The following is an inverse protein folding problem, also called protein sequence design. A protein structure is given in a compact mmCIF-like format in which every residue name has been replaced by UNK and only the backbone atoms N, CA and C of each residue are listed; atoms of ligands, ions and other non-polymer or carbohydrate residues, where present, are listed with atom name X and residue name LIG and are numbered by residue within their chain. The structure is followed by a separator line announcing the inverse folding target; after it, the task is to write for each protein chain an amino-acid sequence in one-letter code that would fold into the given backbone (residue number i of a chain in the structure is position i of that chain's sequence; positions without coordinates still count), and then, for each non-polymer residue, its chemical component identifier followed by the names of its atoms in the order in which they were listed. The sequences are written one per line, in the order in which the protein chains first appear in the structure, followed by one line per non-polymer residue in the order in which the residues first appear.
data_IF_349682864666
#
_entry.id   IF_349682864666
#
_cell.length_a   1.000
_cell.length_b   1.000
_cell.length_c   1.000
_cell.angle_alpha   90.00
_cell.angle_beta   90.00
_cell.angle_gamma   90.00
#
_symmetry.space_group_name_H-M   'P 1'
#
loop_
_entity.id
_entity.type
_entity.pdbx_description
1 polymer ?
#
# COMPACT_ATOMS: atom_id res chain seq x y z
N UNK A 1 35.30 3.88 33.56
CA UNK A 1 34.62 2.98 32.97
C UNK A 1 32.93 2.91 34.28
N UNK A 2 31.81 3.65 33.46
CA UNK A 2 30.93 4.02 34.22
C UNK A 2 29.98 3.59 33.20
N UNK A 3 29.07 2.60 33.63
CA UNK A 3 27.95 1.93 33.22
C UNK A 3 26.60 3.13 32.68
N UNK A 4 27.26 3.25 30.73
CA UNK A 4 25.88 4.07 30.62
C UNK A 4 25.07 2.53 30.62
N UNK A 5 24.10 2.59 31.37
CA UNK A 5 22.80 1.64 31.29
C UNK A 5 21.90 3.08 30.88
N UNK A 6 21.33 3.46 29.20
CA UNK A 6 20.31 3.97 28.88
C UNK A 6 18.97 3.54 30.00
N UNK A 7 18.84 4.43 30.90
CA UNK A 7 17.10 4.71 31.18
C UNK A 7 16.23 3.75 30.06
N UNK A 8 15.45 2.86 30.34
CA UNK A 8 14.34 1.95 29.39
C UNK A 8 13.62 2.70 28.56
N UNK A 9 13.66 3.20 27.53
CA UNK A 9 12.93 4.03 26.73
C UNK A 9 11.89 3.70 27.26
N UNK A 10 11.04 4.81 27.70
CA UNK A 10 9.41 4.79 27.62
C UNK A 10 8.95 5.34 26.92
N UNK A 11 7.74 4.89 26.02
CA UNK A 11 7.40 5.42 24.99
C UNK A 11 6.16 6.59 25.69
N UNK A 12 6.12 7.72 24.98
CA UNK A 12 5.21 8.65 25.06
C UNK A 12 3.90 8.11 24.64
N UNK A 13 2.66 8.82 25.66
CA UNK A 13 1.61 8.67 25.33
C UNK A 13 0.88 8.53 23.52
N UNK A 14 1.67 9.39 22.69
CA UNK A 14 1.66 9.52 21.10
C UNK A 14 2.09 8.47 20.75
N UNK A 15 3.29 8.10 21.19
CA UNK A 15 4.08 6.80 20.93
C UNK A 15 2.88 5.47 20.74
N UNK A 16 2.70 5.27 21.93
CA UNK A 16 1.77 4.01 22.45
C UNK A 16 0.22 4.10 21.39
N UNK A 17 0.00 5.24 21.20
CA UNK A 17 -1.05 5.43 19.94
C UNK A 17 -1.09 5.35 18.60
N UNK A 18 0.10 6.01 18.54
CA UNK A 18 1.19 5.26 17.02
C UNK A 18 1.52 4.48 16.33
N UNK A 19 2.57 3.48 17.59
CA UNK A 19 2.69 3.01 17.55
C UNK A 19 1.37 1.07 17.17
N UNK A 20 0.54 1.76 17.39
CA UNK A 20 -0.55 0.67 16.97
C UNK A 20 -1.23 0.95 15.61
N UNK A 21 -0.95 2.36 14.78
CA UNK A 21 -1.21 2.73 13.64
C UNK A 21 -0.69 1.38 12.76
N UNK A 22 -1.24 1.00 11.87
CA UNK A 22 -0.58 0.47 10.24
C UNK A 22 0.56 1.06 9.73
N UNK A 23 1.63 0.88 9.88
CA UNK A 23 2.56 1.45 9.15
C UNK A 23 2.64 1.09 7.77
N UNK A 24 2.41 2.62 6.90
CA UNK A 24 2.28 2.93 5.53
C UNK A 24 3.61 2.28 5.28
N UNK A 25 3.88 1.88 4.01
CA UNK A 25 5.34 2.04 3.18
C UNK A 25 5.30 2.86 3.10
N UNK A 26 6.90 4.01 2.24
CA UNK A 26 6.93 4.84 1.54
C UNK A 26 6.30 5.29 0.23
N UNK A 27 5.93 4.05 -0.42
CA UNK A 27 5.05 4.11 -1.49
C UNK A 27 3.64 3.64 -1.51
N UNK A 28 3.03 3.30 -0.36
CA UNK A 28 1.53 3.26 -0.06
C UNK A 28 1.35 4.96 0.26
N UNK A 29 2.29 5.71 0.96
CA UNK A 29 1.71 6.98 1.39
C UNK A 29 1.85 8.16 0.29
N UNK A 30 3.23 7.67 -0.80
CA UNK A 30 3.15 8.47 -2.04
C UNK A 30 2.14 8.05 -2.81
N UNK A 31 1.47 6.82 -2.71
CA UNK A 31 0.59 6.37 -4.04
C UNK A 31 -0.77 7.34 -3.43
N UNK A 32 -1.32 7.13 -2.27
CA UNK A 32 -2.44 7.82 -1.73
C UNK A 32 -2.34 9.45 -1.92
N UNK A 33 -1.18 10.00 -1.74
CA UNK A 33 -0.75 11.44 -2.00
C UNK A 33 -1.13 11.77 -3.62
N UNK A 34 -0.97 10.99 -4.21
CA UNK A 34 -0.79 11.41 -5.98
C UNK A 34 -1.93 11.14 -6.23
N UNK A 35 -2.83 9.61 -6.22
CA UNK A 35 -3.98 9.90 -5.73
C UNK A 35 -4.93 10.83 -5.39
N UNK A 36 -5.01 11.61 -4.53
CA UNK A 36 -5.06 12.84 -3.96
C UNK A 36 -5.44 13.96 -4.60
N UNK A 37 -3.96 13.92 -5.18
CA UNK A 37 -3.66 15.37 -5.84
C UNK A 37 -4.16 15.18 -7.17
N UNK A 38 -4.40 13.98 -8.22
CA UNK A 38 -4.96 13.89 -9.18
C UNK A 38 -6.50 14.06 -9.13
N UNK A 39 -7.12 13.70 -8.28
CA UNK A 39 -8.65 13.56 -8.12
C UNK A 39 -8.86 14.85 -7.97
N UNK A 40 -8.21 15.76 -7.35
CA UNK A 40 -8.64 17.52 -7.07
C UNK A 40 -7.81 18.15 -8.16
N UNK A 41 -7.09 17.71 -9.08
CA UNK A 41 -6.62 18.30 -10.53
C UNK A 41 -7.31 18.13 -11.80
N UNK A 42 -7.80 16.58 -11.42
CA UNK A 42 -8.68 16.08 -12.69
C UNK A 42 -10.05 15.84 -12.28
N UNK A 43 -11.35 16.16 -12.12
CA UNK A 43 -12.13 15.81 -11.58
C UNK A 43 -13.01 14.89 -12.58
N UNK A 44 -12.51 15.42 -14.09
CA UNK A 44 -13.31 14.09 -14.93
C UNK A 44 -12.79 12.73 -15.21
N UNK A 45 -11.74 12.68 -14.03
CA UNK A 45 -10.64 11.39 -13.86
C UNK A 45 -9.45 11.36 -14.39
N UNK A 46 -8.74 10.35 -14.27
CA UNK A 46 -7.42 9.93 -14.64
C UNK A 46 -6.90 8.72 -14.89
N UNK A 47 -6.19 8.72 -15.29
CA UNK A 47 -5.47 7.07 -15.58
C UNK A 47 -4.79 6.64 -14.53
N UNK A 48 -4.89 5.59 -13.99
CA UNK A 48 -3.96 5.26 -12.81
C UNK A 48 -2.67 4.68 -12.78
N UNK A 49 -2.53 4.87 -13.96
CA UNK A 49 -0.86 4.63 -14.61
C UNK A 49 -0.47 5.87 -13.98
N UNK A 50 -1.51 7.67 -14.34
CA UNK A 50 -0.48 8.56 -13.91
C UNK A 50 -0.25 8.42 -12.16
N UNK A 51 -1.09 7.56 -11.52
CA UNK A 51 -0.53 7.53 -10.36
C UNK A 51 0.75 6.99 -9.79
N UNK A 52 0.74 5.66 -10.55
CA UNK A 52 2.16 5.03 -10.65
C UNK A 52 3.27 5.74 -11.43
N UNK A 53 3.73 6.72 -12.00
CA UNK A 53 4.40 7.54 -12.92
C UNK A 53 4.91 8.33 -11.57
N UNK A 54 3.92 9.38 -10.97
CA UNK A 54 4.75 10.33 -10.00
C UNK A 54 4.60 9.91 -9.02
N UNK A 55 4.36 8.77 -8.20
CA UNK A 55 5.36 8.17 -7.40
C UNK A 55 6.46 7.40 -7.51
N UNK A 56 6.76 6.82 -9.21
CA UNK A 56 8.37 6.38 -9.32
C UNK A 56 8.93 7.77 -9.59
N UNK A 57 8.93 8.45 -9.84
CA UNK A 57 9.21 9.98 -9.87
C UNK A 57 9.98 10.26 -8.50
N UNK A 58 9.01 10.27 -7.81
CA UNK A 58 9.42 11.13 -6.21
C UNK A 58 9.91 10.03 -5.15
N UNK A 59 9.48 8.27 -5.13
CA UNK A 59 10.40 7.45 -4.51
C UNK A 59 11.82 6.99 -4.50
N UNK A 60 12.15 7.37 -3.06
CA UNK A 60 13.56 7.13 -3.14
C UNK A 60 14.52 5.94 -3.68
N UNK A 61 15.02 5.87 -4.55
CA UNK A 61 15.95 4.97 -5.39
C UNK A 61 16.24 3.57 -4.37
N UNK A 62 16.40 3.88 -2.96
CA UNK A 62 16.45 2.74 -2.18
C UNK A 62 15.44 1.72 -2.09
N UNK A 63 14.51 2.53 -2.15
CA UNK A 63 13.02 1.93 -1.98
C UNK A 63 12.02 1.12 -2.86
N UNK A 64 12.50 1.72 -4.51
CA UNK A 64 12.16 1.81 -5.39
C UNK A 64 11.47 -0.19 -5.91
N UNK A 65 12.85 -0.83 -5.20
CA UNK A 65 13.11 -2.63 -4.90
C UNK A 65 11.68 -3.23 -4.31
N UNK A 66 11.48 -2.20 -3.23
CA UNK A 66 10.44 -2.39 -2.49
C UNK A 66 8.85 -2.01 -2.64
N UNK A 67 8.97 -1.21 -3.12
CA UNK A 67 7.83 -0.72 -4.03
C UNK A 67 7.39 -1.58 -5.40
N UNK A 68 8.69 -2.00 -6.25
CA UNK A 68 7.99 -2.99 -7.39
C UNK A 68 7.14 -4.35 -6.22
N UNK A 69 8.00 -4.78 -5.17
CA UNK A 69 7.73 -5.99 -4.57
C UNK A 69 6.41 -6.05 -4.39
N UNK A 70 5.80 -4.67 -3.95
CA UNK A 70 4.32 -4.28 -3.50
C UNK A 70 3.49 -4.76 -4.84
N UNK A 71 3.85 -3.54 -5.58
CA UNK A 71 3.43 -3.54 -6.73
C UNK A 71 2.74 -4.97 -7.28
N UNK A 72 3.78 -5.96 -7.53
CA UNK A 72 3.71 -7.38 -8.19
C UNK A 72 3.23 -8.43 -7.38
N UNK A 73 2.87 -7.48 -6.14
CA UNK A 73 2.33 -8.80 -5.42
C UNK A 73 0.59 -8.27 -5.21
N UNK A 74 0.60 -6.77 -4.87
CA UNK A 74 -1.51 -6.17 -5.26
C UNK A 74 -1.79 -7.33 -6.70
N UNK A 75 -0.81 -7.01 -7.73
CA UNK A 75 -1.05 -7.51 -8.75
C UNK A 75 -1.56 -8.73 -9.35
N UNK A 76 -0.53 -9.65 -8.50
CA UNK A 76 -0.67 -11.08 -8.43
C UNK A 76 -2.11 -11.27 -7.19
N UNK A 77 -1.98 -10.50 -6.15
CA UNK A 77 -2.96 -11.16 -5.75
C UNK A 77 -4.57 -10.75 -5.91
N UNK A 78 -4.88 -9.63 -7.03
CA UNK A 78 -6.08 -9.19 -7.79
C UNK A 78 -6.41 -10.17 -8.83
N UNK A 79 -5.34 -10.60 -9.42
CA UNK A 79 -5.46 -11.87 -10.42
C UNK A 79 -6.16 -12.62 -9.74
N UNK A 80 -5.68 -13.45 -8.53
CA UNK A 80 -6.10 -15.00 -7.58
C UNK A 80 -7.53 -14.24 -7.51
N UNK A 81 -7.53 -13.53 -6.77
CA UNK A 81 -8.89 -12.82 -6.48
C UNK A 81 -10.05 -13.32 -7.52
N UNK A 82 -9.94 -12.23 -8.86
CA UNK A 82 -10.51 -12.27 -9.85
C UNK A 82 -10.68 -14.04 -10.37
N UNK A 83 -10.00 -14.81 -10.59
CA UNK A 83 -9.83 -16.17 -10.41
C UNK A 83 -10.73 -17.07 -9.76
N UNK A 84 -10.71 -16.52 -8.35
CA UNK A 84 -11.84 -17.34 -6.93
C UNK A 84 -12.86 -16.78 -7.51
N UNK A 85 -12.84 -15.27 -7.45
CA UNK A 85 -14.65 -15.03 -7.76
C UNK A 85 -15.52 -15.87 -9.34
N UNK A 86 -14.28 -15.65 -10.16
CA UNK A 86 -14.75 -16.31 -11.54
C UNK A 86 -15.29 -18.23 -11.09
N UNK A 87 -14.32 -18.80 -10.29
CA UNK A 87 -14.57 -20.41 -10.19
C UNK A 87 -15.95 -20.10 -9.10
N UNK A 88 -16.36 -19.60 -8.28
CA UNK A 88 -17.39 -19.37 -7.63
C UNK A 88 -18.63 -18.98 -8.27
N UNK A 89 -18.99 -18.22 -9.29
CA UNK A 89 -19.79 -17.93 -10.16
C UNK A 89 -20.16 -19.06 -11.24
N UNK A 90 -19.02 -20.04 -11.69
CA UNK A 90 -19.16 -21.17 -12.04
C UNK A 90 -19.96 -22.61 -11.19
N UNK A 91 -19.24 -22.42 -10.04
CA UNK A 91 -20.10 -23.13 -9.27
C UNK A 91 -21.33 -23.11 -8.67
N UNK A 92 -21.91 -21.89 -8.85
CA UNK A 92 -22.76 -21.76 -8.42
C UNK A 92 -24.25 -21.67 -9.66
N UNK A 93 -23.42 -21.20 -11.13
CA UNK A 93 -24.57 -21.77 -12.65
C UNK A 93 -24.26 -22.76 -13.02
N UNK A 94 -23.17 -23.68 -12.05
CA UNK A 94 -23.70 -24.83 -12.40
C UNK A 94 -24.35 -26.17 -11.59
N UNK A 95 -24.41 -25.87 -10.47
CA UNK A 95 -25.68 -25.93 -9.34
C UNK A 95 -27.15 -25.95 -9.48
N UNK A 96 -27.46 -25.70 -10.81
CA UNK A 96 -28.69 -24.81 -11.64
C UNK A 96 -29.05 -25.89 -12.55
N UNK A 97 -28.70 -27.76 -12.68
CA UNK A 97 -29.40 -28.47 -13.94
C UNK A 97 -30.39 -29.93 -12.81
#
# INVERSE_FOLDING_TARGET
MSDLNPEPYVLTPFEQITAKLPQLSAFQALWNEAEEYLTDEHPEGFDVLAIGRLVWEDIPEAEKPAALDALFYCWWAALQSDREQRAAFEEQAGGTR
#
